data_IF_558243874557
#
_entry.id   IF_558243874557
#
_cell.length_a   1.000
_cell.length_b   1.000
_cell.length_c   1.000
_cell.angle_alpha   90.00
_cell.angle_beta   90.00
_cell.angle_gamma   90.00
#
_symmetry.space_group_name_H-M   'P 1'
#
loop_
_entity.id
_entity.type
_entity.pdbx_description
1 polymer ?
#
# COMPACT_ATOMS: atom_id res chain seq x y z
N UNK A 1 -46.98 41.92 -0.39
CA UNK A 1 -46.43 40.71 -1.24
C UNK A 1 -45.15 41.33 -1.78
N UNK A 2 -44.00 40.97 -1.33
CA UNK A 2 -43.14 41.38 -1.91
C UNK A 2 -42.32 40.36 -2.68
N UNK A 3 -41.89 40.92 -3.68
CA UNK A 3 -41.39 40.75 -5.29
C UNK A 3 -40.07 39.89 -4.87
N UNK A 4 -39.92 38.44 -4.47
CA UNK A 4 -38.75 38.31 -4.87
C UNK A 4 -37.64 37.97 -6.15
N UNK A 5 -36.94 38.45 -6.52
CA UNK A 5 -36.11 38.48 -7.82
C UNK A 5 -34.97 37.44 -7.43
N UNK A 6 -34.84 36.49 -8.14
CA UNK A 6 -33.58 35.62 -8.29
C UNK A 6 -32.21 36.63 -8.67
N UNK A 7 -31.28 35.84 -8.32
CA UNK A 7 -29.98 36.53 -8.82
C UNK A 7 -29.52 35.45 -9.74
N UNK A 8 -28.88 36.52 -10.87
CA UNK A 8 -28.18 35.88 -12.12
C UNK A 8 -27.52 34.48 -11.49
N UNK A 9 -27.39 33.58 -12.70
CA UNK A 9 -26.76 32.35 -12.66
C UNK A 9 -25.17 32.87 -13.12
N UNK A 10 -23.71 32.08 -12.66
CA UNK A 10 -22.86 32.32 -13.05
C UNK A 10 -22.28 32.04 -14.30
N UNK A 11 -21.48 32.63 -14.88
CA UNK A 11 -21.36 32.62 -16.06
C UNK A 11 -20.41 31.47 -16.70
N UNK A 12 -20.45 30.43 -17.24
CA UNK A 12 -19.17 29.53 -17.86
C UNK A 12 -18.28 30.24 -17.52
N UNK A 13 -16.92 29.47 -17.11
CA UNK A 13 -15.61 29.75 -17.39
C UNK A 13 -15.13 28.90 -18.80
N UNK A 14 -14.96 29.41 -19.43
CA UNK A 14 -13.89 28.19 -20.62
C UNK A 14 -12.74 27.56 -19.79
N UNK A 15 -12.96 26.53 -20.16
CA UNK A 15 -12.12 25.12 -19.64
C UNK A 15 -11.01 25.12 -20.94
N UNK A 16 -9.76 25.42 -20.07
CA UNK A 16 -8.35 25.86 -21.46
C UNK A 16 -8.48 23.96 -21.52
N UNK A 17 -8.39 23.34 -22.62
CA UNK A 17 -8.13 22.07 -22.79
C UNK A 17 -6.19 22.34 -22.66
N UNK A 18 -5.75 21.59 -21.81
CA UNK A 18 -4.50 21.06 -21.38
C UNK A 18 -4.38 19.37 -22.63
N UNK A 19 -3.47 19.81 -23.12
CA UNK A 19 -3.31 18.35 -23.91
C UNK A 19 -2.28 17.72 -23.15
N UNK A 20 -2.12 16.83 -22.55
CA UNK A 20 -1.32 16.18 -21.74
C UNK A 20 -1.31 14.97 -22.85
N UNK A 21 0.55 15.29 -23.34
CA UNK A 21 1.02 14.36 -24.19
C UNK A 21 1.06 13.10 -23.11
N UNK A 22 0.58 11.61 -23.62
CA UNK A 22 0.93 10.23 -23.04
C UNK A 22 2.42 10.38 -23.70
N UNK A 23 3.03 9.84 -22.43
CA UNK A 23 4.45 9.35 -22.66
C UNK A 23 3.99 8.14 -23.13
N UNK A 24 4.54 7.42 -23.65
CA UNK A 24 4.83 5.81 -24.39
C UNK A 24 5.29 5.00 -23.46
N UNK A 25 5.16 4.34 -22.78
CA UNK A 25 6.01 3.25 -22.04
C UNK A 25 6.55 2.36 -22.74
N UNK A 26 7.73 2.20 -22.96
CA UNK A 26 8.60 1.53 -23.86
C UNK A 26 8.91 0.68 -23.02
N UNK A 27 8.73 -0.91 -22.99
CA UNK A 27 9.03 -1.94 -21.54
C UNK A 27 10.56 -2.74 -22.43
N UNK A 28 11.47 -2.05 -21.81
CA UNK A 28 12.89 -2.84 -21.84
C UNK A 28 13.22 -4.28 -21.68
N UNK A 29 13.72 -5.40 -22.42
CA UNK A 29 13.40 -6.48 -21.59
C UNK A 29 14.54 -6.62 -20.56
N UNK A 30 14.11 -7.41 -19.59
CA UNK A 30 15.01 -8.39 -18.52
C UNK A 30 15.77 -8.81 -19.16
N UNK A 31 17.47 -7.84 -18.87
CA UNK A 31 18.46 -9.15 -18.80
C UNK A 31 20.18 -8.54 -18.75
N UNK A 32 20.17 -7.73 -17.59
CA UNK A 32 22.11 -7.94 -17.42
C UNK A 32 22.33 -7.42 -15.78
N UNK A 33 22.50 -8.71 -15.46
CA UNK A 33 23.50 -9.30 -14.20
C UNK A 33 24.39 -8.28 -13.88
N UNK A 34 24.44 -7.43 -12.58
CA UNK A 34 24.87 -6.90 -11.95
C UNK A 34 26.36 -7.61 -11.46
N UNK A 35 27.49 -7.29 -10.76
CA UNK A 35 28.64 -7.53 -10.64
C UNK A 35 27.85 -7.26 -9.00
N UNK A 36 28.23 -8.53 -8.09
CA UNK A 36 28.02 -8.11 -6.66
C UNK A 36 29.37 -7.73 -6.01
N UNK A 37 29.48 -6.30 -5.75
CA UNK A 37 29.88 -5.83 -5.02
C UNK A 37 29.90 -6.02 -3.17
N UNK A 38 30.97 -6.56 -2.87
CA UNK A 38 31.41 -6.94 -1.88
C UNK A 38 31.23 -6.16 -0.51
N UNK A 39 29.73 -5.67 0.36
CA UNK A 39 29.58 -4.93 1.87
C UNK A 39 30.75 -5.95 2.54
N UNK A 40 31.39 -4.99 3.54
CA UNK A 40 31.94 -5.49 5.01
C UNK A 40 30.84 -6.17 5.67
N UNK A 41 31.70 -7.49 5.73
CA UNK A 41 31.22 -8.47 6.79
C UNK A 41 30.50 -7.74 8.42
N UNK A 42 29.47 -7.97 9.29
CA UNK A 42 29.24 -7.36 9.97
C UNK A 42 29.66 -9.33 11.06
N UNK A 43 30.91 -9.26 12.29
CA UNK A 43 31.20 -10.30 12.29
C UNK A 43 29.77 -11.02 13.51
N UNK A 44 29.39 -12.31 13.09
CA UNK A 44 28.95 -13.16 13.92
C UNK A 44 29.53 -14.00 14.65
N UNK A 45 29.22 -13.97 16.06
CA UNK A 45 29.65 -14.87 16.65
C UNK A 45 29.47 -16.55 16.71
N UNK A 46 29.80 -17.42 16.55
CA UNK A 46 29.91 -18.66 16.35
C UNK A 46 28.82 -19.54 17.63
N UNK A 47 27.60 -19.70 17.18
CA UNK A 47 27.45 -21.12 17.82
C UNK A 47 26.94 -21.96 16.86
N UNK A 48 27.64 -23.50 16.99
CA UNK A 48 27.61 -24.21 16.64
C UNK A 48 26.67 -25.52 17.48
N UNK A 49 25.21 -25.49 16.30
CA UNK A 49 24.53 -26.74 16.73
C UNK A 49 23.99 -27.34 14.92
N UNK A 50 24.48 -28.36 15.30
CA UNK A 50 23.63 -29.63 14.15
C UNK A 50 22.53 -29.43 13.45
N UNK A 51 21.95 -28.91 12.82
CA UNK A 51 20.57 -29.19 12.45
C UNK A 51 20.37 -28.94 10.85
N UNK A 52 19.65 -29.73 10.55
CA UNK A 52 19.24 -29.87 8.68
C UNK A 52 19.12 -28.16 7.94
N UNK A 53 19.67 -27.64 7.00
CA UNK A 53 19.67 -27.00 6.25
C UNK A 53 18.21 -26.78 5.53
N UNK A 54 17.36 -25.71 6.44
CA UNK A 54 16.17 -25.74 6.26
C UNK A 54 16.60 -24.19 4.22
N UNK A 55 16.11 -24.60 3.65
CA UNK A 55 15.61 -24.21 2.22
C UNK A 55 15.01 -22.79 2.66
N UNK A 56 15.70 -22.11 2.51
CA UNK A 56 15.68 -20.69 2.49
C UNK A 56 14.73 -20.16 1.39
N UNK A 57 13.68 -19.64 2.02
CA UNK A 57 12.21 -19.41 0.52
C UNK A 57 12.65 -18.13 -0.30
N UNK A 58 12.10 -18.46 -1.43
CA UNK A 58 12.24 -17.65 -2.23
C UNK A 58 12.03 -16.10 -2.21
N UNK A 59 12.91 -15.66 -3.14
CA UNK A 59 13.43 -13.74 -3.15
C UNK A 59 13.09 -13.04 -2.28
N UNK A 60 14.17 -12.90 -1.27
CA UNK A 60 13.71 -11.61 -0.12
C UNK A 60 14.37 -10.45 -1.37
N UNK A 61 13.69 -9.44 -1.79
CA UNK A 61 14.28 -8.45 -2.91
C UNK A 61 14.27 -7.67 -1.82
N UNK A 62 15.76 -6.85 -2.09
CA UNK A 62 15.85 -5.92 -1.46
C UNK A 62 15.85 -4.28 -2.37
N UNK A 63 15.16 -3.39 -1.78
CA UNK A 63 14.81 -2.23 -2.73
C UNK A 63 15.47 -1.06 -1.57
N UNK A 64 14.94 0.30 -2.44
CA UNK A 64 15.62 1.65 -1.89
C UNK A 64 14.98 2.33 -2.54
N UNK A 65 14.67 3.53 -1.79
CA UNK A 65 13.70 4.83 -2.36
C UNK A 65 14.72 6.47 -2.44
N UNK A 66 15.04 6.31 -3.41
CA UNK A 66 15.50 7.49 -3.88
C UNK A 66 14.72 8.83 -3.71
N UNK A 67 14.90 10.09 -3.72
CA UNK A 67 14.44 11.35 -3.44
C UNK A 67 15.12 11.97 -4.73
N UNK A 68 14.75 12.51 -5.64
CA UNK A 68 14.96 13.43 -6.44
C UNK A 68 14.50 14.83 -7.02
N UNK A 69 15.34 15.79 -6.19
CA UNK A 69 14.40 17.56 -6.75
C UNK A 69 14.74 17.92 -7.89
N UNK A 70 13.97 17.99 -8.84
CA UNK A 70 14.22 18.69 -10.30
C UNK A 70 14.51 19.84 -10.45
N UNK A 71 15.06 20.84 -11.03
CA UNK A 71 15.22 21.51 -11.44
C UNK A 71 14.23 22.33 -11.33
N UNK A 72 12.99 22.15 -11.62
CA UNK A 72 11.39 22.63 -11.56
C UNK A 72 11.08 22.25 -10.09
N UNK A 73 12.37 22.39 -9.34
CA UNK A 73 11.55 22.32 -7.60
C UNK A 73 10.48 20.96 -7.36
N UNK A 74 10.10 20.32 -8.28
CA UNK A 74 9.24 19.10 -8.27
C UNK A 74 9.98 18.13 -7.64
N UNK A 75 9.37 17.59 -6.51
CA UNK A 75 10.42 16.42 -5.61
C UNK A 75 9.63 15.10 -6.28
N UNK A 76 10.54 13.95 -6.53
CA UNK A 76 10.00 12.76 -6.99
C UNK A 76 10.82 11.71 -6.77
N UNK A 77 9.89 11.06 -5.85
CA UNK A 77 10.20 9.43 -5.31
C UNK A 77 10.51 8.29 -6.24
N UNK A 78 11.67 7.52 -6.48
CA UNK A 78 11.31 6.19 -7.12
C UNK A 78 12.51 5.00 -5.87
N UNK A 79 11.99 4.34 -6.77
CA UNK A 79 12.71 3.01 -6.33
C UNK A 79 13.60 2.52 -7.23
N UNK A 80 13.93 3.08 -8.25
CA UNK A 80 14.78 2.80 -9.80
C UNK A 80 15.56 3.72 -8.89
N UNK A 81 17.42 2.84 -8.92
CA UNK A 81 18.47 4.47 -8.67
C UNK A 81 18.74 4.90 -10.05
N UNK A 82 18.84 6.43 -9.43
CA UNK A 82 19.11 7.05 -11.01
C UNK A 82 19.86 7.20 -11.34
N UNK A 83 20.50 6.99 -12.66
CA UNK A 83 21.92 7.01 -13.46
C UNK A 83 22.68 8.37 -13.42
N UNK A 84 21.71 9.53 -13.33
CA UNK A 84 22.67 11.09 -13.30
C UNK A 84 21.60 11.90 -11.91
N UNK A 85 22.57 13.12 -12.06
CA UNK A 85 21.92 14.39 -10.91
C UNK A 85 21.79 14.07 -9.26
N UNK A 86 21.57 15.06 -8.19
CA UNK A 86 21.71 14.31 -7.06
C UNK A 86 19.95 14.07 -6.68
N UNK A 87 20.38 12.67 -6.10
CA UNK A 87 19.87 12.23 -5.55
C UNK A 87 19.63 11.58 -4.02
N UNK A 88 19.00 12.03 -3.14
CA UNK A 88 19.09 11.35 -1.80
C UNK A 88 18.40 10.17 -1.32
N UNK A 89 19.40 9.18 -0.85
CA UNK A 89 18.70 7.60 -0.41
C UNK A 89 17.92 8.01 0.52
N UNK A 90 16.84 7.97 0.56
CA UNK A 90 15.89 7.77 1.72
C UNK A 90 16.63 6.40 2.98
N UNK A 91 15.79 5.62 2.30
CA UNK A 91 16.22 4.51 3.46
C UNK A 91 15.94 3.12 1.78
N UNK A 92 16.42 1.77 2.60
CA UNK A 92 16.88 0.53 1.87
C UNK A 92 15.61 -0.41 2.41
N UNK A 93 14.79 -0.85 2.07
CA UNK A 93 13.85 -1.83 2.09
C UNK A 93 14.40 -3.41 1.87
N UNK A 94 13.32 -4.29 2.57
CA UNK A 94 13.54 -5.32 2.12
C UNK A 94 11.67 -5.80 2.08
N UNK A 95 11.36 -6.20 0.70
CA UNK A 95 9.93 -6.12 0.19
C UNK A 95 9.53 -7.68 0.09
N UNK A 96 8.31 -7.85 1.25
CA UNK A 96 7.72 -8.92 1.05
C UNK A 96 5.98 -7.98 1.38
N UNK A 97 5.25 -8.79 0.52
CA UNK A 97 3.84 -8.25 1.18
C UNK A 97 3.22 -9.36 1.92
N UNK A 98 3.44 -8.41 3.36
CA UNK A 98 3.62 -9.33 4.25
C UNK A 98 2.57 -10.47 4.71
N UNK A 99 0.84 -10.02 3.79
CA UNK A 99 0.45 -10.95 4.42
C UNK A 99 0.08 -11.61 3.06
N UNK A 100 0.53 -11.31 2.12
CA UNK A 100 0.50 -12.03 0.48
C UNK A 100 1.39 -12.83 0.40
N UNK A 101 2.43 -13.59 1.07
CA UNK A 101 3.20 -14.60 0.84
C UNK A 101 2.86 -15.83 1.29
N UNK A 102 2.47 -16.74 0.12
CA UNK A 102 1.90 -17.95 0.21
C UNK A 102 2.55 -18.44 1.33
N UNK A 103 4.07 -18.96 1.69
CA UNK A 103 4.96 -19.58 2.59
C UNK A 103 5.02 -18.95 3.40
N UNK A 104 4.52 -18.06 4.04
CA UNK A 104 4.48 -17.23 5.54
C UNK A 104 4.34 -18.37 6.31
N UNK A 105 5.63 -18.31 7.35
CA UNK A 105 5.20 -18.97 8.43
C UNK A 105 5.19 -18.22 10.25
N UNK A 106 4.50 -16.95 9.42
CA UNK A 106 3.51 -16.15 10.57
C UNK A 106 2.35 -16.86 11.31
N UNK A 107 2.58 -16.91 12.40
CA UNK A 107 1.21 -17.57 13.03
C UNK A 107 0.22 -16.09 12.74
N UNK A 108 -0.43 -15.97 12.35
CA UNK A 108 -1.65 -15.21 12.06
C UNK A 108 -2.14 -14.93 13.23
N UNK A 109 -2.65 -16.11 13.87
CA UNK A 109 -3.33 -16.33 15.19
C UNK A 109 -2.87 -15.68 16.21
N UNK A 110 -1.80 -15.71 16.33
CA UNK A 110 -0.90 -15.48 17.88
C UNK A 110 0.27 -14.25 17.38
N UNK A 111 0.71 -13.76 15.97
CA UNK A 111 1.04 -12.44 15.89
C UNK A 111 0.95 -11.38 16.70
N UNK A 112 1.77 -10.28 17.05
CA UNK A 112 1.56 -9.27 18.12
C UNK A 112 0.77 -8.54 17.26
N UNK A 113 -0.42 -7.79 17.75
CA UNK A 113 -0.57 -6.34 17.58
C UNK A 113 -0.59 -5.22 17.83
N UNK A 114 -0.52 -4.66 16.85
CA UNK A 114 -0.01 -3.26 17.33
C UNK A 114 -1.21 -2.25 17.42
N UNK A 115 -1.25 -1.73 18.77
CA UNK A 115 -2.22 -1.28 19.66
C UNK A 115 -2.14 0.38 19.69
N UNK A 116 -1.06 0.62 19.19
CA UNK A 116 -0.64 1.81 19.46
C UNK A 116 -0.38 2.80 18.75
N UNK A 117 0.77 2.04 17.36
CA UNK A 117 1.15 2.84 16.74
C UNK A 117 -0.42 3.42 15.57
N UNK A 118 0.01 4.59 15.40
CA UNK A 118 -0.59 5.63 14.41
C UNK A 118 -2.32 5.59 15.14
N UNK A 119 -2.55 5.59 16.45
CA UNK A 119 -3.54 5.36 17.14
C UNK A 119 -4.39 6.49 16.73
N UNK A 120 -4.17 7.69 16.64
CA UNK A 120 -4.94 9.44 16.16
C UNK A 120 -5.17 9.02 14.83
N UNK A 121 -4.02 8.57 13.78
CA UNK A 121 -4.56 9.08 12.51
C UNK A 121 -5.51 7.50 12.06
N UNK A 122 -5.78 6.68 12.74
CA UNK A 122 -6.75 5.77 12.54
C UNK A 122 -7.59 5.73 13.25
N UNK A 123 -7.87 6.59 14.11
CA UNK A 123 -8.81 6.95 14.89
C UNK A 123 -9.91 8.40 14.53
N UNK A 124 -9.53 9.08 13.82
CA UNK A 124 -9.84 10.04 12.42
C UNK A 124 -9.93 9.34 11.35
N UNK A 125 -9.11 8.92 10.49
CA UNK A 125 -9.64 8.20 9.33
C UNK A 125 -10.62 7.33 9.15
N UNK A 126 -10.84 6.34 10.51
CA UNK A 126 -11.54 5.69 10.68
C UNK A 126 -13.00 6.50 10.67
N UNK A 127 -13.37 7.76 11.79
CA UNK A 127 -14.64 8.60 11.80
C UNK A 127 -15.00 9.38 10.63
N UNK A 128 -13.85 9.49 9.95
CA UNK A 128 -14.24 10.64 8.81
C UNK A 128 -15.08 9.53 7.53
N UNK A 129 -14.36 8.20 7.13
CA UNK A 129 -14.99 7.41 6.17
C UNK A 129 -16.09 6.43 6.54
N UNK A 130 -16.03 6.27 8.09
CA UNK A 130 -17.39 5.19 8.64
C UNK A 130 -16.64 4.12 8.54
N UNK A 131 -15.16 3.92 8.69
CA UNK A 131 -14.63 2.42 8.39
C UNK A 131 -14.34 1.96 9.96
N UNK A 132 -14.78 0.60 9.68
CA UNK A 132 -14.28 0.14 11.78
C UNK A 132 -12.58 0.17 11.78
N UNK A 133 -12.46 0.78 12.63
CA UNK A 133 -10.98 0.85 13.24
C UNK A 133 -10.47 0.07 13.80
N UNK A 134 -11.29 -1.70 13.80
CA UNK A 134 -10.39 -2.85 13.89
C UNK A 134 -10.15 -3.27 12.87
N UNK A 135 -10.91 -2.99 11.43
CA UNK A 135 -10.68 -3.62 10.33
C UNK A 135 -9.88 -2.76 9.59
N UNK A 136 -9.52 -1.39 9.95
CA UNK A 136 -8.64 -0.31 9.40
C UNK A 136 -7.16 -0.90 10.17
N UNK A 137 -6.85 -1.27 11.07
CA UNK A 137 -5.85 -1.61 12.03
C UNK A 137 -5.32 -2.95 11.49
N UNK A 138 -6.44 -3.82 10.64
CA UNK A 138 -6.10 -5.24 10.07
C UNK A 138 -5.30 -5.22 8.91
N UNK A 139 -6.15 -3.80 7.91
CA UNK A 139 -5.73 -3.86 6.87
C UNK A 139 -4.62 -3.62 6.54
N UNK A 140 -3.76 -2.69 7.28
CA UNK A 140 -2.69 -1.57 8.02
C UNK A 140 -1.75 -2.67 8.35
N UNK A 141 -1.93 -4.02 8.86
CA UNK A 141 -1.02 -4.55 9.53
C UNK A 141 -0.89 -5.96 8.36
N UNK A 142 -1.84 -6.00 7.47
CA UNK A 142 -1.51 -7.24 7.24
C UNK A 142 -0.80 -6.52 5.40
N UNK A 143 -1.12 -5.81 5.03
CA UNK A 143 -0.06 -4.31 3.92
C UNK A 143 1.06 -4.17 4.56
N UNK A 144 1.40 -4.24 5.74
CA UNK A 144 3.08 -3.26 5.94
C UNK A 144 3.39 -3.87 7.27
N UNK A 145 2.45 -4.27 8.46
CA UNK A 145 3.17 -4.59 9.44
C UNK A 145 3.54 -3.05 10.34
N UNK A 146 2.24 -2.17 9.67
CA UNK A 146 2.47 -0.88 10.16
C UNK A 146 3.94 -0.43 9.95
N UNK A 147 4.81 -0.72 8.50
CA UNK A 147 5.96 -0.20 8.18
C UNK A 147 5.26 0.84 7.18
N UNK A 148 5.91 2.64 7.71
CA UNK A 148 5.35 3.68 6.66
C UNK A 148 6.45 4.01 5.84
N UNK A 149 7.17 2.85 5.57
CA UNK A 149 8.21 2.86 4.69
C UNK A 149 8.26 1.63 3.78
N UNK A 150 7.25 0.93 3.78
CA UNK A 150 6.80 0.11 3.05
C UNK A 150 6.85 -0.13 1.47
N UNK A 151 7.51 -0.89 0.93
CA UNK A 151 6.91 -0.63 -0.87
C UNK A 151 7.24 -2.39 -1.22
N UNK A 152 6.10 -2.51 -2.28
CA UNK A 152 5.57 -3.61 -2.63
C UNK A 152 6.71 -4.15 -3.98
N UNK A 153 6.68 -5.28 -4.66
CA UNK A 153 7.70 -5.44 -5.31
C UNK A 153 6.70 -5.24 -6.94
N UNK A 154 5.63 -4.70 -6.67
CA UNK A 154 4.50 -4.06 -7.56
C UNK A 154 4.48 -2.57 -7.60
N UNK A 155 5.17 -2.03 -6.71
CA UNK A 155 5.34 -0.64 -6.40
C UNK A 155 4.15 0.07 -5.90
N UNK A 156 3.55 -0.54 -4.62
CA UNK A 156 2.44 -0.15 -3.93
C UNK A 156 3.62 0.04 -2.65
N UNK A 157 2.41 1.24 -1.57
CA UNK A 157 3.61 2.66 -1.32
C UNK A 157 2.82 2.83 0.19
N UNK A 158 3.68 2.83 1.04
CA UNK A 158 3.44 3.21 2.48
C UNK A 158 2.61 2.38 3.43
N UNK A 159 2.11 2.90 4.37
CA UNK A 159 1.15 1.84 5.27
C UNK A 159 0.16 0.96 5.18
N UNK A 160 -0.84 1.62 3.88
CA UNK A 160 -1.96 0.73 3.39
C UNK A 160 -1.46 0.24 1.70
N UNK A 161 -0.62 0.43 1.26
CA UNK A 161 0.20 -0.54 -0.04
C UNK A 161 -0.59 0.25 -0.75
N UNK A 162 -0.28 1.73 -1.11
CA UNK A 162 -1.54 2.12 -2.27
C UNK A 162 -0.46 2.36 -3.57
N UNK A 163 -1.36 1.72 -4.66
CA UNK A 163 -0.51 2.11 -5.68
C UNK A 163 -0.62 2.96 -6.21
N UNK A 164 0.49 3.85 -6.81
CA UNK A 164 0.85 5.10 -7.25
C UNK A 164 -0.45 5.80 -8.18
N UNK A 165 -1.23 5.37 -8.65
CA UNK A 165 -2.26 5.94 -9.92
C UNK A 165 -3.08 5.91 -8.40
N UNK A 166 -3.86 5.13 -7.88
CA UNK A 166 -4.50 5.05 -6.82
C UNK A 166 -4.40 6.03 -5.53
N UNK A 167 -3.05 6.46 -5.07
CA UNK A 167 -2.77 7.41 -3.98
C UNK A 167 -2.78 9.00 -4.88
N UNK A 168 -2.70 9.02 -6.32
CA UNK A 168 -3.08 9.80 -6.81
C UNK A 168 -4.46 10.40 -6.74
N UNK A 169 -5.67 9.16 -7.07
CA UNK A 169 -7.27 9.63 -7.43
C UNK A 169 -7.52 9.57 -6.51
N UNK A 170 -6.88 9.27 -5.11
CA UNK A 170 -7.49 9.87 -4.11
C UNK A 170 -6.91 11.14 -2.69
N UNK A 171 -5.67 11.65 -3.79
CA UNK A 171 -5.19 13.17 -3.19
C UNK A 171 -4.31 12.95 -2.34
N UNK A 172 -3.50 11.86 -2.65
CA UNK A 172 -2.24 11.31 -1.52
C UNK A 172 -0.48 11.53 -2.38
N UNK A 173 -0.50 13.32 -1.63
CA UNK A 173 0.65 13.99 -2.60
C UNK A 173 2.19 13.05 -2.10
N UNK A 174 2.21 12.70 -1.03
CA UNK A 174 3.50 11.77 -0.51
C UNK A 174 2.85 10.37 0.25
N UNK A 175 2.85 9.56 -0.39
CA UNK A 175 2.37 7.92 0.28
C UNK A 175 3.13 7.36 1.32
N UNK A 176 4.35 7.95 1.74
CA UNK A 176 5.20 8.02 3.00
C UNK A 176 4.74 8.88 3.99
N UNK A 177 4.16 9.70 4.13
CA UNK A 177 3.48 10.80 5.31
C UNK A 177 2.35 9.48 5.55
N UNK A 178 2.59 9.44 6.96
CA UNK A 178 1.59 8.41 7.73
C UNK A 178 -0.04 9.09 7.64
N UNK A 179 -0.28 10.31 7.62
CA UNK A 179 -1.32 10.56 7.57
C UNK A 179 -2.42 10.45 6.49
N UNK A 180 -1.10 11.05 5.38
CA UNK A 180 -2.03 11.04 4.10
C UNK A 180 -2.31 9.08 3.49
N UNK A 181 -1.56 8.78 4.07
CA UNK A 181 -1.56 7.32 3.13
C UNK A 181 -2.71 6.38 3.92
N UNK A 182 -2.90 6.57 5.18
CA UNK A 182 -4.01 6.28 6.47
C UNK A 182 -5.56 6.47 5.86
N UNK A 183 -5.09 7.97 5.62
CA UNK A 183 -6.26 8.92 5.08
C UNK A 183 -6.83 8.45 3.95
N UNK A 184 -5.95 8.42 2.63
CA UNK A 184 -6.58 7.78 1.42
C UNK A 184 -6.92 6.24 1.39
N UNK A 185 -6.21 5.52 2.07
CA UNK A 185 -6.55 4.45 2.24
C UNK A 185 -7.44 3.91 2.67
N UNK A 186 -7.66 4.43 3.75
CA UNK A 186 -9.29 4.09 4.72
C UNK A 186 -10.47 4.41 3.61
N UNK A 187 -10.28 5.94 3.17
CA UNK A 187 -11.44 6.27 1.90
C UNK A 187 -11.30 5.28 0.66
N UNK A 188 -10.21 4.43 0.32
CA UNK A 188 -10.29 3.16 -0.46
C UNK A 188 -11.30 2.46 -0.17
N UNK A 189 -10.77 1.74 1.20
CA UNK A 189 -11.47 0.86 2.02
C UNK A 189 -12.69 1.37 2.16
N UNK A 190 -13.47 2.58 2.28
CA UNK A 190 -14.34 3.19 2.22
C UNK A 190 -15.51 2.78 1.20
N UNK A 191 -14.79 3.05 0.40
CA UNK A 191 -15.25 2.93 -1.42
C UNK A 191 -15.77 1.12 -2.00
N UNK A 192 -14.51 0.77 -1.50
CA UNK A 192 -15.10 -0.80 -1.66
C UNK A 192 -16.23 -1.11 -0.95
N UNK A 193 -16.32 -0.55 0.39
CA UNK A 193 -17.54 -1.19 1.60
C UNK A 193 -18.49 -1.20 0.76
N UNK A 194 -18.51 0.57 0.63
CA UNK A 194 -19.60 0.57 -0.12
C UNK A 194 -20.12 0.06 -1.05
N UNK A 195 -19.83 -0.13 -2.18
CA UNK A 195 -19.18 -0.68 -3.54
C UNK A 195 -20.34 -2.36 -3.79
N UNK A 196 -19.29 -2.89 -2.48
CA UNK A 196 -20.28 -3.82 -1.99
C UNK A 196 -20.63 -4.37 -1.05
N UNK A 197 -21.92 -3.40 -0.57
CA UNK A 197 -23.07 -3.48 0.66
C UNK A 197 -22.35 -3.75 1.82
N UNK A 198 -21.34 -3.02 2.19
CA UNK A 198 -21.21 -3.69 3.23
C UNK A 198 -20.03 -5.24 3.80
N UNK A 199 -19.78 -5.76 2.53
CA UNK A 199 -19.21 -7.09 2.58
C UNK A 199 -17.95 -6.68 2.70
N UNK A 200 -17.40 -7.07 4.13
CA UNK A 200 -15.61 -6.90 4.21
C UNK A 200 -15.05 -7.79 3.66
N UNK A 201 -15.15 -8.93 4.07
CA UNK A 201 -14.92 -9.67 3.38
C UNK A 201 -14.58 -9.65 0.93
N UNK A 202 -15.90 -9.25 0.72
CA UNK A 202 -15.53 -8.96 -0.50
C UNK A 202 -14.70 -7.42 -0.83
N UNK A 203 -14.67 -6.66 0.06
CA UNK A 203 -14.25 -4.93 0.05
C UNK A 203 -12.80 -5.26 0.11
N UNK A 204 -12.53 -6.36 1.28
CA UNK A 204 -11.08 -6.90 1.41
C UNK A 204 -10.72 -7.36 0.31
N UNK A 205 -11.03 -8.59 -0.29
CA UNK A 205 -10.56 -9.32 -1.50
C UNK A 205 -10.80 -8.15 -2.74
N UNK A 206 -11.27 -7.08 -3.32
CA UNK A 206 -11.47 -6.13 -4.02
C UNK A 206 -10.17 -4.97 -3.58
N UNK A 207 -9.75 -4.71 -2.56
CA UNK A 207 -8.54 -3.97 -1.96
C UNK A 207 -6.63 -4.80 -2.50
N UNK A 208 -7.19 -6.18 -2.22
CA UNK A 208 -5.89 -6.59 -2.79
C UNK A 208 -5.63 -7.17 -4.40
N UNK A 209 -7.05 -7.41 -4.84
CA UNK A 209 -7.12 -8.22 -6.38
C UNK A 209 -7.89 -6.64 -7.35
N UNK A 210 -8.15 -6.30 -6.75
CA UNK A 210 -8.99 -4.77 -7.17
C UNK A 210 -10.40 -5.24 -7.90
N UNK A 211 -11.53 -4.25 -7.62
CA UNK A 211 -12.81 -4.72 -7.79
C UNK A 211 -13.28 -5.45 -9.19
N UNK A 212 -12.36 -4.82 -10.01
CA UNK A 212 -12.79 -5.45 -11.69
C UNK A 212 -12.91 -7.12 -11.11
N UNK A 213 -11.89 -7.51 -10.43
CA UNK A 213 -11.53 -9.07 -10.26
C UNK A 213 -12.47 -9.50 -9.47
N UNK A 214 -13.03 -9.07 -8.58
CA UNK A 214 -14.43 -9.66 -7.71
C UNK A 214 -15.38 -9.33 -8.31
N UNK A 215 -16.06 -7.99 -9.16
CA UNK A 215 -16.70 -8.14 -10.39
C UNK A 215 -17.08 -9.38 -11.68
N UNK A 216 -15.93 -9.50 -11.98
CA UNK A 216 -15.48 -10.66 -13.14
C UNK A 216 -15.55 -12.14 -12.20
N UNK A 217 -15.20 -12.16 -11.14
CA UNK A 217 -15.68 -13.53 -10.32
C UNK A 217 -17.55 -13.66 -9.88
N UNK A 218 -18.33 -12.74 -10.47
CA UNK A 218 -19.72 -12.87 -9.98
C UNK A 218 -19.63 -12.17 -8.19
N UNK A 219 -19.10 -11.34 -8.25
CA UNK A 219 -19.03 -10.52 -6.42
C UNK A 219 -18.40 -11.95 -5.06
N UNK A 220 -17.71 -12.76 -5.83
CA UNK A 220 -16.94 -13.88 -5.02
C UNK A 220 -15.45 -13.42 -5.04
N UNK A 221 -15.12 -13.89 -3.68
CA UNK A 221 -13.76 -14.11 -3.60
C UNK A 221 -12.71 -14.88 -4.86
N UNK A 222 -12.05 -14.04 -5.73
CA UNK A 222 -11.71 -14.25 -6.71
C UNK A 222 -10.42 -15.70 -6.47
N UNK A 223 -10.52 -16.38 -7.67
CA UNK A 223 -9.84 -17.90 -7.42
C UNK A 223 -7.81 -18.02 -7.68
N UNK A 224 -7.59 -16.82 -6.82
CA UNK A 224 -5.82 -16.27 -6.48
C UNK A 224 -5.94 -16.37 -5.21
N UNK A 225 -4.48 -17.63 -5.37
CA UNK A 225 -4.35 -18.10 -3.93
C UNK A 225 -3.54 -16.63 -3.13
N UNK A 226 -2.80 -15.84 -3.63
CA UNK A 226 -2.74 -15.02 -2.46
C UNK A 226 -4.08 -13.78 -2.26
N UNK A 227 -4.83 -13.60 -2.62
CA UNK A 227 -6.23 -12.82 -2.72
C UNK A 227 -6.66 -13.85 -1.57
N UNK A 228 -7.14 -15.16 -1.73
CA UNK A 228 -7.53 -15.85 -0.36
C UNK A 228 -7.24 -15.85 1.03
N UNK A 229 -5.92 -16.06 0.63
CA UNK A 229 -4.96 -15.82 1.88
C UNK A 229 -4.87 -14.49 2.66
N UNK A 230 -5.18 -13.44 2.12
CA UNK A 230 -5.10 -12.43 2.34
C UNK A 230 -6.14 -12.33 3.36
N UNK A 231 -7.46 -12.08 2.43
CA UNK A 231 -8.68 -12.06 2.98
C UNK A 231 -9.03 -12.92 4.77
N UNK A 232 -7.94 -14.01 4.49
CA UNK A 232 -8.62 -15.25 5.81
C UNK A 232 -7.84 -14.40 7.03
N UNK A 233 -6.64 -13.47 6.66
CA UNK A 233 -5.74 -13.11 7.40
C UNK A 233 -6.16 -12.10 7.74
N UNK A 234 -6.68 -10.92 7.17
CA UNK A 234 -7.15 -9.73 7.08
C UNK A 234 -8.34 -10.21 8.43
N UNK A 235 -9.53 -11.23 7.96
CA UNK A 235 -10.59 -11.22 8.66
C UNK A 235 -9.92 -11.72 9.95
N UNK A 236 -8.81 -12.95 10.28
CA UNK A 236 -8.19 -12.97 11.52
C UNK A 236 -7.51 -12.01 12.22
N UNK A 237 -7.36 -11.15 11.74
CA UNK A 237 -6.62 -9.86 12.35
C UNK A 237 -7.89 -8.70 13.12
N UNK A 238 -8.22 -8.60 12.03
CA UNK A 238 -9.95 -7.67 12.19
C UNK A 238 -10.49 -8.31 13.70
N UNK A 239 -10.94 -9.31 13.78
CA UNK A 239 -11.24 -10.33 14.95
C UNK A 239 -10.21 -10.02 16.20
N UNK A 240 -9.70 -9.93 15.97
CA UNK A 240 -8.26 -9.68 16.89
C UNK A 240 -8.34 -8.48 17.63
N UNK A 241 -8.08 -7.57 16.79
CA UNK A 241 -8.37 -6.62 17.07
C UNK A 241 -9.56 -5.84 17.63
N UNK A 242 -10.46 -6.43 17.14
CA UNK A 242 -11.61 -6.10 18.04
C UNK A 242 -11.92 -6.63 19.31
N UNK A 243 -10.91 -7.37 19.42
CA UNK A 243 -11.23 -8.44 20.64
C UNK A 243 -10.71 -7.76 21.83
N UNK A 244 -9.31 -6.53 21.76
CA UNK A 244 -8.43 -5.86 22.00
C UNK A 244 -8.57 -4.24 22.62
N UNK A 245 -10.17 -4.11 21.64
CA UNK A 245 -10.49 -2.26 21.73
C UNK A 245 -11.02 -2.71 23.40
#
# INVERSE_FOLDING_TARGET
MADYVDPPAPKAAKAAKSSVKHSEYVSQPAGEELPAETLPAVATGAMTTSGEAAKVPAEVRRGAVYKIVRANGVTEYTNIRPNRGGYQLLFTYISTCFACNLHSTVNWMATALNLTAYKQEVAAAATEFGVDPSLLRAVIHAESAFNPNAISVAGAEGLMQLMPGTASDLGVANPFDVGQNIRGGAQYLAELLKQFNGNERLATAAYNAGPQNVQKYNNTVPPFDETRVYVDRVATLRQRYHAAE
#
